data_IF_412225565236
#
_entry.id   IF_412225565236
#
_cell.length_a   1.000
_cell.length_b   1.000
_cell.length_c   1.000
_cell.angle_alpha   90.00
_cell.angle_beta   90.00
_cell.angle_gamma   90.00
#
_symmetry.space_group_name_H-M   'P 1'
#
loop_
_entity.id
_entity.type
_entity.pdbx_description
1 polymer ?
#
# COMPACT_ATOMS: atom_id res chain seq x y z
N UNK A 1 26.75 7.99 -20.58
CA UNK A 1 24.89 8.36 -20.57
C UNK A 1 24.89 8.05 -19.15
N UNK A 2 24.74 8.45 -17.93
CA UNK A 2 24.42 7.70 -16.68
C UNK A 2 22.96 7.12 -16.83
N UNK A 3 23.24 6.01 -16.31
CA UNK A 3 22.47 4.76 -16.38
C UNK A 3 21.08 5.04 -15.90
N UNK A 4 19.97 4.59 -17.28
CA UNK A 4 18.75 4.50 -16.32
C UNK A 4 18.52 4.21 -15.39
N UNK A 5 19.03 3.45 -14.62
CA UNK A 5 19.00 2.66 -13.32
C UNK A 5 19.47 3.68 -12.07
N UNK A 6 20.77 3.79 -12.48
CA UNK A 6 21.85 5.58 -11.48
C UNK A 6 20.55 6.02 -11.21
N UNK A 7 20.08 6.66 -12.56
CA UNK A 7 18.83 7.68 -12.49
C UNK A 7 17.64 7.39 -11.78
N UNK A 8 16.96 6.44 -11.68
CA UNK A 8 16.00 5.94 -10.64
C UNK A 8 16.57 6.02 -9.16
N UNK A 9 17.48 5.48 -9.16
CA UNK A 9 17.98 5.35 -7.51
C UNK A 9 17.59 6.77 -6.42
N UNK A 10 18.87 7.74 -7.56
CA UNK A 10 18.72 9.35 -7.42
C UNK A 10 17.24 9.65 -7.14
N UNK A 11 16.41 9.33 -8.31
CA UNK A 11 14.89 9.82 -7.70
C UNK A 11 14.38 9.30 -6.60
N UNK A 12 14.41 7.73 -6.28
CA UNK A 12 14.08 7.04 -5.40
C UNK A 12 14.19 8.01 -4.42
N UNK A 13 15.94 8.34 -3.95
CA UNK A 13 15.97 8.66 -2.68
C UNK A 13 15.43 10.27 -2.78
N UNK A 14 15.63 10.74 -3.92
CA UNK A 14 14.88 12.40 -3.78
C UNK A 14 13.26 12.40 -3.15
N UNK A 15 12.37 11.27 -3.92
CA UNK A 15 11.15 11.09 -3.57
C UNK A 15 10.82 10.68 -2.08
N UNK A 16 12.10 9.80 -0.93
CA UNK A 16 11.76 9.35 -0.15
C UNK A 16 11.90 10.62 0.97
N UNK A 17 12.93 11.53 0.49
CA UNK A 17 13.35 12.44 1.35
C UNK A 17 12.52 13.39 2.09
N UNK A 18 12.01 13.79 1.74
CA UNK A 18 10.16 14.83 2.42
C UNK A 18 9.83 14.01 3.67
N UNK A 19 9.68 12.87 3.21
CA UNK A 19 8.85 11.65 4.49
C UNK A 19 10.29 11.35 5.33
N UNK A 20 11.42 11.00 4.96
CA UNK A 20 12.17 10.36 5.90
C UNK A 20 13.54 10.65 6.04
N UNK A 21 13.78 12.02 5.38
CA UNK A 21 14.79 12.85 5.98
C UNK A 21 16.20 11.78 5.39
N UNK A 22 16.98 12.14 6.56
CA UNK A 22 18.56 11.60 6.23
C UNK A 22 18.83 9.79 6.40
N UNK A 23 17.12 9.30 6.43
CA UNK A 23 16.99 7.94 6.36
C UNK A 23 16.47 7.67 5.13
N UNK A 24 16.39 8.57 3.87
CA UNK A 24 16.19 8.07 2.35
C UNK A 24 16.99 7.51 2.16
N UNK A 25 18.46 7.58 2.39
CA UNK A 25 19.64 6.93 1.60
C UNK A 25 19.68 5.70 2.11
N UNK A 26 19.35 5.90 3.78
CA UNK A 26 19.52 4.35 4.20
C UNK A 26 18.88 3.37 3.32
N UNK A 27 17.16 3.56 3.72
CA UNK A 27 16.46 2.89 3.09
C UNK A 27 16.85 2.40 1.25
N UNK A 28 16.99 3.13 0.79
CA UNK A 28 17.43 2.57 -0.61
C UNK A 28 19.12 2.13 -0.87
N UNK A 29 19.66 2.21 0.50
CA UNK A 29 20.82 1.68 0.43
C UNK A 29 20.52 -0.05 0.94
N UNK A 30 19.33 0.03 1.43
CA UNK A 30 18.96 -1.64 2.24
C UNK A 30 18.20 -2.42 0.92
N UNK A 31 17.59 -1.69 0.42
CA UNK A 31 16.75 -2.53 -0.56
C UNK A 31 17.95 -3.17 -1.91
N UNK A 32 19.08 -2.09 -1.80
CA UNK A 32 20.06 -1.96 -3.36
C UNK A 32 20.63 -3.24 -2.68
N UNK A 33 21.05 -3.30 -1.57
CA UNK A 33 21.87 -4.93 -1.46
C UNK A 33 20.88 -5.90 -2.07
N UNK A 34 19.32 -5.69 -1.33
CA UNK A 34 18.41 -7.33 -1.65
C UNK A 34 18.20 -6.94 -3.25
N UNK A 35 17.83 -6.26 -3.45
CA UNK A 35 17.95 -6.32 -5.03
C UNK A 35 18.41 -5.08 -5.80
N UNK A 36 19.99 -5.32 -6.72
CA UNK A 36 20.67 -4.33 -7.51
C UNK A 36 20.40 -3.99 -8.96
N UNK A 37 19.59 -2.97 -9.28
CA UNK A 37 19.66 -2.55 -10.45
C UNK A 37 20.76 -2.02 -11.21
N UNK A 38 20.56 -2.37 -12.44
CA UNK A 38 21.75 -2.07 -13.53
C UNK A 38 21.16 -1.57 -14.43
N UNK A 39 21.61 -1.10 -15.58
CA UNK A 39 21.27 -0.95 -16.54
C UNK A 39 20.63 -1.28 -17.62
N UNK A 40 21.02 -2.81 -17.49
CA UNK A 40 20.03 -3.86 -18.22
C UNK A 40 19.21 -4.53 -17.76
N UNK A 41 18.80 -3.95 -16.27
CA UNK A 41 17.55 -4.86 -15.58
C UNK A 41 16.13 -4.22 -16.23
N UNK A 42 15.30 -5.08 -16.52
CA UNK A 42 13.95 -5.11 -17.07
C UNK A 42 12.79 -4.60 -16.14
N UNK A 43 11.51 -4.14 -16.25
CA UNK A 43 10.73 -3.95 -15.38
C UNK A 43 10.11 -4.09 -14.57
N UNK A 44 10.32 -5.61 -14.49
CA UNK A 44 10.29 -6.46 -13.56
C UNK A 44 10.91 -6.04 -12.15
N UNK A 45 12.55 -6.30 -12.45
CA UNK A 45 13.43 -5.59 -11.51
C UNK A 45 13.36 -4.50 -10.77
N UNK A 46 12.83 -3.56 -11.58
CA UNK A 46 12.29 -2.07 -10.73
C UNK A 46 11.35 -2.41 -9.96
N UNK A 47 9.81 -2.98 -10.19
CA UNK A 47 8.67 -3.53 -9.52
C UNK A 47 9.14 -4.35 -8.13
N UNK A 48 9.77 -5.52 -8.22
CA UNK A 48 10.74 -6.15 -7.04
C UNK A 48 11.72 -5.23 -6.47
N UNK A 49 12.08 -4.47 -7.21
CA UNK A 49 12.73 -3.11 -5.90
C UNK A 49 11.67 -2.12 -4.94
N UNK A 50 10.68 -2.03 -5.94
CA UNK A 50 9.69 -1.09 -5.39
C UNK A 50 8.67 -2.04 -3.90
N UNK A 51 8.67 -3.04 -4.32
CA UNK A 51 7.87 -4.01 -3.42
C UNK A 51 8.55 -4.16 -2.45
N UNK A 52 9.99 -4.36 -2.60
CA UNK A 52 10.80 -4.39 -1.22
C UNK A 52 11.09 -3.10 -0.44
N UNK A 53 10.98 -1.77 -1.34
CA UNK A 53 10.89 -0.81 -0.49
C UNK A 53 9.92 -0.19 0.03
N UNK A 54 8.40 -0.69 -0.42
CA UNK A 54 7.14 -0.99 0.23
C UNK A 54 7.45 -1.71 0.98
N UNK A 55 7.97 -2.68 1.46
CA UNK A 55 7.97 -3.06 2.70
C UNK A 55 8.65 -2.86 3.91
N UNK A 56 9.60 -2.65 3.43
CA UNK A 56 10.63 -1.49 4.74
C UNK A 56 10.06 -0.28 4.96
N UNK A 57 9.45 0.26 4.37
CA UNK A 57 8.46 1.83 4.63
C UNK A 57 6.70 1.58 5.53
N UNK A 58 6.74 0.11 5.53
CA UNK A 58 5.88 -0.43 5.83
C UNK A 58 5.79 0.03 7.57
N UNK A 59 6.91 -0.59 8.30
CA UNK A 59 7.09 -0.28 9.66
C UNK A 59 7.09 0.69 9.72
N UNK A 60 7.91 2.06 9.26
CA UNK A 60 8.27 3.59 9.40
C UNK A 60 7.03 4.65 9.06
N UNK A 61 5.88 4.29 7.75
CA UNK A 61 5.07 4.88 8.00
C UNK A 61 3.70 4.19 8.11
N UNK A 62 2.55 5.61 7.38
CA UNK A 62 1.47 4.80 7.60
C UNK A 62 1.52 4.22 5.72
N UNK A 63 0.63 3.17 5.95
CA UNK A 63 0.13 2.46 4.44
C UNK A 63 -0.21 3.23 3.53
N UNK A 64 -1.18 4.61 3.89
CA UNK A 64 -1.67 5.35 2.83
C UNK A 64 -0.50 6.11 2.46
N UNK A 65 0.75 7.06 3.33
CA UNK A 65 1.80 7.15 2.65
C UNK A 65 2.95 6.47 1.88
N UNK A 66 3.13 5.36 2.15
CA UNK A 66 4.27 4.16 1.82
C UNK A 66 3.20 4.14 0.08
N UNK A 67 2.10 3.97 0.22
CA UNK A 67 1.42 3.56 -0.98
C UNK A 67 1.55 4.65 -2.08
N UNK A 68 1.28 5.96 -1.71
CA UNK A 68 1.50 6.88 -2.32
C UNK A 68 3.00 6.84 -3.20
N UNK A 69 3.99 7.02 -2.08
CA UNK A 69 5.22 6.76 -2.27
C UNK A 69 5.50 5.99 -3.45
N UNK A 70 5.40 4.48 -3.50
CA UNK A 70 5.93 3.63 -4.01
C UNK A 70 4.99 3.71 -5.35
N UNK A 71 3.80 4.45 -5.36
CA UNK A 71 2.65 4.63 -6.34
C UNK A 71 3.70 5.49 -7.43
N UNK A 72 4.30 6.61 -6.82
CA UNK A 72 4.76 7.79 -7.73
C UNK A 72 6.01 6.99 -8.39
N UNK A 73 6.84 6.12 -7.63
CA UNK A 73 8.02 5.12 -8.11
C UNK A 73 7.45 4.33 -9.04
N UNK A 74 6.45 3.57 -9.19
CA UNK A 74 5.93 3.01 -10.46
C UNK A 74 5.48 3.70 -11.79
N UNK A 75 5.01 4.94 -11.23
CA UNK A 75 4.78 5.77 -12.42
C UNK A 75 6.41 6.25 -13.37
N UNK A 76 7.10 6.20 -12.20
CA UNK A 76 8.80 6.93 -12.87
C UNK A 76 9.28 5.40 -13.43
N UNK A 77 8.95 4.19 -13.05
CA UNK A 77 9.52 3.42 -13.95
C UNK A 77 8.71 3.00 -14.98
N UNK A 78 7.27 3.23 -15.27
CA UNK A 78 7.26 3.41 -16.41
C UNK A 78 7.11 4.24 -17.14
N UNK A 79 7.83 5.81 -17.24
CA UNK A 79 8.43 6.78 -17.99
C UNK A 79 9.93 6.57 -18.46
N UNK A 80 10.09 5.44 -17.45
CA UNK A 80 11.54 5.36 -17.88
C UNK A 80 11.28 4.63 -19.26
N UNK A 81 10.36 3.34 -19.17
CA UNK A 81 10.11 2.34 -20.19
C UNK A 81 9.86 2.85 -21.45
N UNK A 82 8.54 3.95 -21.45
CA UNK A 82 8.24 4.36 -22.38
C UNK A 82 8.88 5.32 -23.07
N UNK A 83 10.29 6.12 -22.73
CA UNK A 83 10.90 6.91 -23.19
C UNK A 83 11.93 5.92 -23.81
N UNK A 84 12.33 4.28 -23.43
CA UNK A 84 13.12 3.53 -24.72
C UNK A 84 12.08 2.94 -25.62
N UNK A 85 11.23 2.90 -25.22
CA UNK A 85 10.29 2.35 -26.55
C UNK A 85 10.49 3.57 -27.67
N UNK A 86 11.63 3.87 -28.51
CA UNK A 86 11.30 5.20 -29.84
C UNK A 86 10.51 4.11 -30.67
N UNK A 87 9.41 4.64 -31.01
CA UNK A 87 9.38 3.56 -32.34
C UNK A 87 10.22 3.56 -33.27
N UNK A 88 10.91 2.68 -33.58
CA UNK A 88 11.79 2.51 -35.00
C UNK A 88 10.76 2.58 -35.87
N UNK A 89 11.61 3.72 -36.93
CA UNK A 89 9.95 3.97 -38.31
C UNK A 89 11.46 2.69 -38.93
N UNK A 90 10.03 1.65 -39.46
CA UNK A 90 10.39 1.04 -40.39
C UNK A 90 9.99 -0.43 -40.36
N UNK A 91 8.83 -0.81 -41.22
CA UNK A 91 8.75 -1.71 -42.47
C UNK A 91 8.65 -3.12 -41.56
N UNK A 92 7.62 -3.82 -41.60
CA UNK A 92 7.23 -5.28 -42.35
C UNK A 92 6.52 -6.04 -41.15
N UNK A 93 5.76 -6.95 -41.19
CA UNK A 93 4.35 -7.39 -40.19
C UNK A 93 5.76 -8.83 -40.25
N UNK A 94 6.01 -9.29 -38.83
CA UNK A 94 6.70 -10.28 -38.17
C UNK A 94 5.75 -11.68 -37.27
N UNK A 95 5.28 -12.19 -37.40
CA UNK A 95 4.54 -13.11 -36.66
C UNK A 95 4.53 -13.67 -35.61
N UNK A 96 4.94 -12.84 -34.11
CA UNK A 96 4.60 -13.64 -32.79
C UNK A 96 4.44 -12.76 -31.73
N UNK A 97 3.11 -12.56 -31.32
CA UNK A 97 2.94 -11.61 -30.88
C UNK A 97 2.82 -12.28 -29.06
N UNK A 98 3.32 -11.67 -28.40
CA UNK A 98 2.77 -11.59 -26.54
C UNK A 98 1.21 -10.62 -26.70
N UNK A 99 0.51 -11.13 -25.73
CA UNK A 99 -0.62 -10.33 -25.47
C UNK A 99 -0.52 -9.14 -25.71
N UNK A 100 -1.14 -7.39 -26.50
CA UNK A 100 -0.54 -6.26 -25.80
C UNK A 100 -1.93 -5.72 -24.88
N UNK A 101 -2.61 -6.77 -24.47
CA UNK A 101 -3.75 -6.27 -23.66
C UNK A 101 -3.64 -5.91 -21.99
N UNK A 102 -2.81 -6.89 -21.46
CA UNK A 102 -2.60 -6.33 -20.16
C UNK A 102 -2.46 -5.77 -19.10
N UNK A 103 -1.46 -4.93 -19.89
CA UNK A 103 -1.19 -3.77 -19.24
C UNK A 103 -1.73 -2.29 -18.96
N UNK A 104 -2.58 -2.12 -20.22
CA UNK A 104 -3.89 -1.38 -20.49
C UNK A 104 -4.92 -0.96 -19.42
N UNK A 105 -5.17 -2.47 -19.26
CA UNK A 105 -6.26 -2.98 -18.64
C UNK A 105 -5.91 -2.52 -16.70
N UNK A 106 -5.17 -2.96 -16.30
CA UNK A 106 -4.40 -2.88 -15.18
C UNK A 106 -4.00 -1.36 -14.98
N UNK A 107 -3.86 -1.02 -15.77
CA UNK A 107 -3.66 0.53 -15.67
C UNK A 107 -4.86 1.87 -15.78
N UNK A 108 -5.66 1.23 -16.51
CA UNK A 108 -7.06 1.68 -16.43
C UNK A 108 -7.70 1.71 -15.27
N UNK A 109 -7.63 0.04 -14.74
CA UNK A 109 -8.35 -0.11 -13.19
C UNK A 109 -7.54 0.62 -12.10
N UNK A 110 -6.40 0.82 -12.28
CA UNK A 110 -6.20 2.30 -11.34
C UNK A 110 -6.28 3.31 -11.43
N UNK A 111 -6.18 3.75 -12.53
CA UNK A 111 -6.91 5.13 -12.98
C UNK A 111 -8.40 5.49 -12.16
N UNK A 112 -9.03 4.05 -12.91
CA UNK A 112 -10.62 3.91 -12.37
C UNK A 112 -10.60 4.36 -10.48
N UNK A 113 -10.18 3.66 -9.75
CA UNK A 113 -9.71 3.43 -8.31
C UNK A 113 -9.39 4.61 -7.29
N UNK A 114 -8.45 5.59 -8.94
CA UNK A 114 -7.88 6.64 -7.84
C UNK A 114 -9.04 7.81 -8.40
N UNK A 115 -9.89 7.97 -9.04
CA UNK A 115 -10.53 8.93 -9.42
C UNK A 115 -11.79 8.27 -8.30
N UNK A 116 -12.27 6.77 -8.32
CA UNK A 116 -13.53 7.04 -7.16
C UNK A 116 -12.99 6.70 -5.72
N UNK A 117 -11.52 7.10 -5.42
CA UNK A 117 -11.29 7.68 -3.99
C UNK A 117 -11.35 8.96 -4.03
N UNK A 118 -10.70 9.70 -5.02
CA UNK A 118 -11.51 11.05 -4.38
C UNK A 118 -12.72 12.16 -4.98
N UNK A 119 -13.29 11.08 -5.54
CA UNK A 119 -14.79 11.35 -5.99
C UNK A 119 -15.85 9.64 -5.17
N UNK A 120 -15.92 9.54 -3.87
CA UNK A 120 -16.68 7.98 -3.61
C UNK A 120 -18.24 8.14 -3.52
N UNK A 121 -18.45 9.86 -4.10
CA UNK A 121 -19.94 10.05 -4.54
C UNK A 121 -20.16 11.20 -5.82
N UNK A 122 -19.20 10.30 -6.69
CA UNK A 122 -19.28 10.86 -8.39
C UNK A 122 -21.02 10.61 -8.77
N UNK A 123 -21.30 11.66 -9.24
CA UNK A 123 -22.70 12.13 -10.56
C UNK A 123 -22.28 11.19 -11.69
N UNK A 124 -23.74 10.99 -12.02
CA UNK A 124 -23.37 10.31 -13.61
C UNK A 124 -22.65 11.34 -14.52
N UNK A 125 -23.08 13.16 -14.33
CA UNK A 125 -21.85 13.53 -15.22
C UNK A 125 -20.62 13.87 -14.69
N UNK A 126 -20.23 13.75 -13.37
CA UNK A 126 -18.60 12.98 -12.92
C UNK A 126 -18.23 12.25 -13.99
N UNK A 127 -18.89 10.73 -13.69
CA UNK A 127 -18.67 9.52 -14.52
C UNK A 127 -18.44 9.97 -15.83
N UNK A 128 -19.57 10.54 -16.60
CA UNK A 128 -19.53 10.76 -18.17
C UNK A 128 -18.25 11.49 -18.53
N UNK A 129 -18.00 12.78 -17.94
CA UNK A 129 -16.93 13.52 -18.14
C UNK A 129 -15.37 12.82 -17.75
N UNK A 130 -15.27 11.99 -16.71
CA UNK A 130 -14.10 11.10 -16.99
C UNK A 130 -13.89 10.20 -18.42
N UNK A 131 -15.20 9.54 -18.15
CA UNK A 131 -15.05 8.56 -19.62
C UNK A 131 -14.59 9.31 -20.36
N UNK A 132 -15.12 10.37 -21.37
CA UNK A 132 -14.94 11.54 -22.23
C UNK A 132 -13.14 11.44 -21.77
N UNK A 133 -12.92 11.82 -20.75
CA UNK A 133 -11.21 12.08 -20.86
C UNK A 133 -10.51 10.58 -20.54
N UNK A 134 -10.66 9.34 -19.90
CA UNK A 134 -10.63 8.13 -20.64
C UNK A 134 -10.24 7.95 -21.92
N UNK A 135 -10.95 8.46 -22.90
CA UNK A 135 -11.04 8.14 -24.42
C UNK A 135 -10.17 8.62 -24.98
N UNK A 136 -10.08 10.54 -24.79
CA UNK A 136 -9.18 11.07 -25.51
C UNK A 136 -8.00 10.61 -25.13
N UNK A 137 -7.63 10.36 -23.36
CA UNK A 137 -5.96 9.92 -23.32
C UNK A 137 -5.91 8.34 -23.76
N UNK A 138 -6.18 7.57 -24.25
CA UNK A 138 -6.29 6.24 -24.29
C UNK A 138 -6.40 5.76 -26.19
N UNK A 139 -6.78 7.10 -26.78
CA UNK A 139 -6.77 7.46 -28.21
C UNK A 139 -8.03 6.98 -28.47
N UNK A 140 -9.52 6.52 -28.08
CA UNK A 140 -10.35 5.87 -28.38
C UNK A 140 -11.40 7.06 -29.08
N UNK A 141 -12.34 6.33 -30.30
CA UNK A 141 -13.48 7.24 -30.23
C UNK A 141 -14.78 7.48 -29.34
N UNK A 142 -15.37 8.57 -29.81
CA UNK A 142 -16.47 8.63 -28.87
C UNK A 142 -17.28 7.25 -28.13
N UNK A 143 -17.58 6.24 -29.20
CA UNK A 143 -18.17 5.26 -28.97
C UNK A 143 -17.15 3.81 -27.48
N UNK A 144 -16.28 4.26 -27.01
CA UNK A 144 -15.36 4.01 -25.90
C UNK A 144 -15.72 4.58 -24.66
N UNK A 145 -16.52 6.07 -25.11
CA UNK A 145 -16.73 6.14 -23.50
C UNK A 145 -17.47 5.40 -22.91
N UNK A 146 -19.25 4.78 -23.71
CA UNK A 146 -19.59 4.17 -23.05
C UNK A 146 -19.23 2.58 -22.12
N UNK A 147 -18.34 2.22 -22.50
CA UNK A 147 -17.45 1.38 -22.30
C UNK A 147 -16.75 1.91 -20.83
N UNK A 148 -15.86 2.73 -21.07
CA UNK A 148 -15.62 3.37 -19.63
C UNK A 148 -16.53 3.63 -18.74
N UNK A 149 -17.78 4.40 -18.87
CA UNK A 149 -18.54 4.42 -18.00
C UNK A 149 -18.98 2.71 -17.54
N UNK A 150 -19.33 2.45 -18.39
CA UNK A 150 -19.74 0.32 -17.79
C UNK A 150 -18.54 0.29 -16.52
N UNK A 151 -16.90 0.60 -17.01
CA UNK A 151 -16.10 0.20 -15.93
C UNK A 151 -15.85 0.70 -14.69
N UNK A 152 -16.32 2.46 -14.57
CA UNK A 152 -16.48 3.49 -13.77
C UNK A 152 -17.58 3.05 -12.74
N UNK A 153 -18.66 2.34 -13.00
CA UNK A 153 -19.62 2.13 -12.40
C UNK A 153 -19.62 0.48 -12.07
N UNK A 154 -19.10 -0.12 -12.58
CA UNK A 154 -18.55 -1.40 -11.96
C UNK A 154 -17.94 -0.95 -11.32
N UNK A 155 -16.82 -0.51 -10.57
CA UNK A 155 -15.88 0.30 -10.04
C UNK A 155 -16.65 0.90 -8.71
N UNK A 156 -17.63 1.90 -9.23
CA UNK A 156 -18.10 2.25 -8.39
C UNK A 156 -19.47 1.52 -7.06
N UNK A 157 -19.61 0.07 -7.66
CA UNK A 157 -20.15 -0.65 -7.37
C UNK A 157 -19.40 -1.49 -6.41
N UNK A 158 -18.00 -2.03 -6.66
CA UNK A 158 -17.53 -2.34 -5.89
C UNK A 158 -16.85 -2.17 -4.52
N UNK A 159 -16.70 -0.10 -4.38
CA UNK A 159 -16.48 0.52 -3.37
C UNK A 159 -17.61 0.47 -2.33
N UNK A 160 -18.62 0.63 -2.87
CA UNK A 160 -20.03 0.64 -2.40
C UNK A 160 -20.04 -0.66 -1.26
N UNK A 161 -19.50 -2.17 -1.78
CA UNK A 161 -19.92 -3.15 -1.38
C UNK A 161 -18.57 -3.44 -0.41
N UNK A 162 -17.45 -2.70 -0.74
CA UNK A 162 -16.09 -3.16 0.81
C UNK A 162 -17.03 -1.72 1.64
N UNK A 163 -17.13 -0.65 1.25
CA UNK A 163 -17.38 -0.08 2.69
C UNK A 163 -18.88 -0.73 3.20
N UNK A 164 -19.74 -1.14 2.81
CA UNK A 164 -20.88 -1.93 3.34
C UNK A 164 -19.86 -3.50 4.15
N UNK A 165 -19.00 -3.93 3.56
CA UNK A 165 -18.18 -5.30 4.12
C UNK A 165 -17.74 -4.66 5.43
N UNK A 166 -16.69 -2.67 5.19
CA UNK A 166 -16.34 -2.28 6.78
C UNK A 166 -17.17 -1.88 7.77
N UNK A 167 -18.54 -1.38 6.97
CA UNK A 167 -20.01 -1.59 8.81
C UNK A 167 -20.17 -2.37 8.97
N UNK A 168 -20.73 -3.24 8.19
CA UNK A 168 -20.97 -5.02 8.58
C UNK A 168 -19.79 -5.27 10.03
N UNK A 169 -18.43 -5.38 9.50
CA UNK A 169 -18.00 -5.94 10.05
C UNK A 169 -17.22 -5.16 11.74
N UNK A 170 -17.30 -3.93 11.44
CA UNK A 170 -17.51 -3.10 12.60
C UNK A 170 -18.49 -3.28 13.36
N UNK A 171 -19.62 -3.47 12.62
CA UNK A 171 -20.71 -4.20 13.53
C UNK A 171 -21.03 -5.61 14.57
N UNK A 172 -20.54 -6.56 13.46
CA UNK A 172 -20.25 -7.99 14.20
C UNK A 172 -18.41 -8.37 13.61
N UNK A 173 -18.09 -7.90 14.90
CA UNK A 173 -16.59 -8.06 14.60
C UNK A 173 -15.70 -9.75 14.40
N UNK A 174 -17.34 -10.62 14.92
CA UNK A 174 -17.49 -12.18 15.10
C UNK A 174 -18.35 -12.48 14.27
N UNK A 175 -18.80 -12.20 12.48
CA UNK A 175 -20.18 -12.28 12.09
C UNK A 175 -20.51 -14.31 12.03
N UNK A 176 -21.45 -14.55 12.61
CA UNK A 176 -21.75 -16.11 12.25
C UNK A 176 -22.47 -16.46 10.44
N UNK A 177 -22.06 -17.26 10.30
CA UNK A 177 -22.25 -17.83 8.87
C UNK A 177 -23.87 -16.73 8.27
N UNK A 178 -24.86 -17.45 9.25
CA UNK A 178 -26.32 -16.62 9.21
C UNK A 178 -26.11 -15.06 8.75
N UNK A 179 -25.35 -14.57 9.75
CA UNK A 179 -25.03 -12.89 9.35
C UNK A 179 -24.34 -12.95 8.00
N UNK A 180 -23.60 -13.02 7.99
CA UNK A 180 -22.77 -13.37 6.20
C UNK A 180 -24.05 -13.92 5.40
N UNK A 181 -24.40 -14.37 5.24
CA UNK A 181 -25.76 -15.15 4.16
C UNK A 181 -26.45 -13.80 4.48
N UNK A 182 -26.97 -13.32 5.17
CA UNK A 182 -28.00 -12.05 5.33
C UNK A 182 -27.46 -11.09 5.05
N UNK A 183 -26.47 -10.43 4.97
CA UNK A 183 -26.01 -9.67 4.42
C UNK A 183 -25.12 -9.76 2.52
N UNK A 184 -24.63 -10.82 2.19
CA UNK A 184 -24.72 -11.52 0.86
C UNK A 184 -25.52 -11.07 0.13
N UNK A 185 -27.10 -11.52 0.55
CA UNK A 185 -28.35 -10.97 0.32
C UNK A 185 -28.53 -9.53 0.08
N UNK A 186 -28.09 -9.34 1.00
CA UNK A 186 -28.72 -7.97 1.02
C UNK A 186 -28.26 -6.55 0.13
N UNK A 187 -26.67 -7.42 0.23
CA UNK A 187 -25.85 -6.75 -1.48
C UNK A 187 -25.83 -6.73 -2.49
N UNK A 188 -26.18 -8.15 -2.73
CA UNK A 188 -27.15 -8.89 -4.12
C UNK A 188 -28.41 -7.64 -4.64
N UNK A 189 -29.22 -7.97 -3.63
CA UNK A 189 -30.16 -7.05 -4.15
C UNK A 189 -29.97 -5.76 -4.66
N UNK A 190 -28.92 -4.92 -3.56
CA UNK A 190 -28.90 -3.30 -4.00
C UNK A 190 -27.37 -3.47 -5.47
N UNK A 191 -27.18 -4.35 -5.39
CA UNK A 191 -25.54 -4.63 -6.68
C UNK A 191 -25.48 -6.25 -7.40
N UNK A 192 -26.32 -6.22 -8.31
CA UNK A 192 -26.73 -8.12 -9.16
C UNK A 192 -25.41 -8.17 -9.61
N UNK A 193 -24.32 -7.41 -9.73
CA UNK A 193 -23.61 -7.17 -10.80
C UNK A 193 -22.46 -8.22 -9.91
N UNK A 194 -22.28 -8.66 -8.65
CA UNK A 194 -20.96 -9.34 -8.09
C UNK A 194 -21.67 -10.76 -7.28
N UNK A 195 -20.82 -11.85 -7.59
CA UNK A 195 -21.54 -13.01 -7.38
C UNK A 195 -21.67 -13.63 -5.71
N UNK A 196 -22.36 -14.05 -5.11
CA UNK A 196 -22.44 -14.39 -3.93
C UNK A 196 -21.38 -15.50 -3.34
N UNK A 197 -20.28 -16.04 -3.86
CA UNK A 197 -19.07 -16.34 -3.43
C UNK A 197 -17.95 -15.35 -3.61
N UNK A 198 -18.14 -14.63 -4.64
CA UNK A 198 -17.06 -13.55 -4.71
C UNK A 198 -17.33 -12.91 -3.37
N UNK A 199 -18.77 -12.56 -2.87
CA UNK A 199 -18.87 -11.29 -2.06
C UNK A 199 -18.55 -11.88 -0.42
N UNK A 200 -18.59 -13.56 -0.71
CA UNK A 200 -18.55 -14.25 0.86
C UNK A 200 -17.07 -14.13 0.58
N UNK A 201 -15.93 -14.17 -0.37
CA UNK A 201 -14.99 -14.56 -0.36
C UNK A 201 -14.54 -12.91 -0.05
N UNK A 202 -14.40 -11.28 0.03
CA UNK A 202 -14.32 -10.49 0.15
C UNK A 202 -14.34 -10.33 1.34
N UNK A 203 -15.67 -10.60 1.98
CA UNK A 203 -15.90 -10.65 3.49
C UNK A 203 -15.48 -11.30 4.22
N UNK A 204 -14.65 -12.56 4.12
CA UNK A 204 -13.57 -13.43 4.65
C UNK A 204 -12.29 -12.46 4.73
N UNK A 205 -11.59 -12.02 3.87
CA UNK A 205 -10.80 -11.67 3.30
C UNK A 205 -10.19 -10.37 3.93
N UNK A 206 -11.68 -9.39 4.16
CA UNK A 206 -11.50 -7.82 4.74
C UNK A 206 -11.51 -8.46 6.77
N UNK A 207 -12.11 -9.56 6.73
CA UNK A 207 -12.25 -10.37 8.17
C UNK A 207 -10.96 -10.89 8.73
N UNK A 208 -9.99 -11.58 7.88
CA UNK A 208 -8.63 -12.46 7.97
C UNK A 208 -7.79 -10.90 8.16
N UNK A 209 -7.81 -9.72 7.29
CA UNK A 209 -7.18 -8.58 7.44
C UNK A 209 -7.27 -8.22 8.86
N UNK A 210 -8.59 -7.45 9.48
CA UNK A 210 -8.54 -7.27 10.67
C UNK A 210 -8.03 -8.24 11.74
N UNK A 211 -8.30 -9.34 11.81
CA UNK A 211 -7.68 -10.19 12.56
C UNK A 211 -6.45 -10.69 12.89
N UNK A 212 -5.79 -9.77 11.62
CA UNK A 212 -3.78 -9.96 11.32
C UNK A 212 -3.42 -9.00 11.83
N UNK A 213 -3.64 -7.57 11.08
CA UNK A 213 -3.54 -6.44 11.39
C UNK A 213 -3.74 -5.19 12.15
N UNK A 214 -4.76 -5.89 13.19
CA UNK A 214 -5.30 -4.52 13.91
C UNK A 214 -4.37 -5.43 15.29
N UNK A 215 -3.55 -6.23 15.68
CA UNK A 215 -2.25 -6.60 16.70
C UNK A 215 -1.15 -5.60 16.19
N UNK A 216 -1.34 -4.13 16.54
CA UNK A 216 -0.46 -3.24 16.45
C UNK A 216 0.35 -4.07 18.18
N UNK A 217 2.03 -3.92 18.13
CA UNK A 217 2.45 -4.61 19.39
C UNK A 217 3.08 -3.20 20.10
N UNK A 218 1.77 -2.74 20.49
CA UNK A 218 1.98 -1.71 21.44
C UNK A 218 0.85 -2.07 23.10
N UNK A 219 -0.45 -3.11 22.19
CA UNK A 219 -1.62 -3.25 23.69
C UNK A 219 -0.55 -4.00 24.46
N UNK A 220 0.24 -4.27 25.07
CA UNK A 220 0.64 -4.91 26.35
C UNK A 220 1.19 -4.30 27.07
N UNK A 221 0.52 -3.82 28.41
CA UNK A 221 0.73 -3.95 29.80
C UNK A 221 -0.29 -2.45 29.98
N UNK A 222 -1.62 -3.02 30.31
CA UNK A 222 -2.43 -2.52 31.58
C UNK A 222 -2.88 -3.66 32.88
N UNK A 223 -1.60 -4.53 33.18
CA UNK A 223 -2.15 -5.48 34.43
C UNK A 223 -2.45 -4.30 35.22
N UNK A 224 -3.81 -4.78 36.12
CA UNK A 224 -4.76 -4.26 36.81
C UNK A 224 -3.21 -4.25 37.93
N UNK A 225 -3.00 -3.13 38.36
CA UNK A 225 -2.69 -3.19 39.83
C UNK A 225 -3.80 -3.33 41.08
N UNK A 226 -3.98 -3.95 41.70
CA UNK A 226 -4.60 -4.05 42.30
C UNK A 226 -4.40 -3.36 43.96
N UNK A 227 -5.62 -2.12 43.95
CA UNK A 227 -4.69 -1.39 45.14
C UNK A 227 -4.97 -2.08 46.76
N UNK A 228 -3.50 -1.61 47.62
CA UNK A 228 -3.58 -2.20 48.61
C UNK A 228 -2.45 -1.61 49.32
N UNK A 229 -2.54 -1.05 50.60
CA UNK A 229 -2.01 -0.20 51.62
C UNK A 229 -1.39 0.91 51.38
N UNK A 230 -2.00 1.75 52.21
CA UNK A 230 -1.38 3.58 52.70
C UNK A 230 -0.17 2.52 53.95
N UNK A 231 0.82 3.69 53.75
CA UNK A 231 0.87 4.73 55.19
C UNK A 231 1.10 6.12 54.84
N UNK A 232 0.19 6.79 56.08
CA UNK A 232 0.76 8.08 56.44
C UNK A 232 2.16 7.99 56.66
N UNK A 233 2.82 9.57 55.55
CA UNK A 233 3.39 10.83 56.74
C UNK A 233 3.51 11.80 56.08
N UNK A 234 3.46 13.07 56.43
CA UNK A 234 3.50 14.54 56.03
C UNK A 234 4.69 14.99 56.00
N UNK A 235 5.69 15.91 55.37
CA UNK A 235 6.44 17.03 55.58
C UNK A 235 6.49 17.43 55.01
N UNK A 236 5.98 18.71 54.75
CA UNK A 236 6.01 20.67 53.54
C UNK A 236 8.34 20.25 53.49
N UNK A 237 8.20 21.23 52.75
CA UNK A 237 9.19 22.05 52.12
C UNK A 237 9.34 22.86 50.91
N UNK A 238 8.80 24.27 50.47
CA UNK A 238 8.96 24.83 49.95
C UNK A 238 10.52 25.35 48.92
N UNK A 239 10.31 25.54 47.71
CA UNK A 239 11.33 26.87 46.85
C UNK A 239 12.42 25.91 45.85
N UNK A 240 12.52 26.55 45.14
CA UNK A 240 11.98 27.76 43.94
C UNK A 240 12.36 26.73 42.12
N UNK A 241 11.64 27.20 41.65
CA UNK A 241 11.79 27.57 40.16
C UNK A 241 12.70 27.91 39.59
N UNK A 242 13.55 27.15 39.16
CA UNK A 242 15.24 27.88 37.90
C UNK A 242 14.60 27.30 36.25
N UNK A 243 14.78 27.97 35.45
CA UNK A 243 14.64 27.68 33.96
C UNK A 243 15.58 27.65 33.20
N UNK A 244 15.90 26.80 32.77
CA UNK A 244 16.81 27.28 30.72
C UNK A 244 18.10 26.79 31.22
N UNK A 245 19.19 26.10 30.17
CA UNK A 245 18.57 26.21 28.78
C UNK A 245 18.48 24.87 28.14
N UNK A 246 18.39 24.92 27.01
CA UNK A 246 17.91 23.80 26.20
C UNK A 246 18.99 22.90 26.22
N UNK A 247 19.78 21.49 25.96
CA UNK A 247 20.31 20.73 25.36
C UNK A 247 19.95 19.91 24.72
N UNK A 248 20.03 20.01 23.22
CA UNK A 248 19.82 19.51 21.84
C UNK A 248 20.69 18.19 22.04
N UNK A 249 20.71 17.25 22.82
CA UNK A 249 21.44 16.51 22.55
C UNK A 249 20.73 15.17 21.79
N UNK A 250 20.47 15.08 20.86
CA UNK A 250 20.21 14.29 19.84
C UNK A 250 20.79 12.77 20.15
N UNK A 251 20.42 11.87 20.92
CA UNK A 251 20.93 10.18 21.47
C UNK A 251 20.96 9.66 19.78
N UNK A 252 21.69 9.40 19.37
CA UNK A 252 22.17 8.98 18.23
C UNK A 252 22.09 7.45 18.60
N UNK A 253 21.46 6.81 18.61
CA UNK A 253 21.04 4.97 18.58
C UNK A 253 22.15 4.78 18.28
N UNK A 254 23.20 3.69 18.82
CA UNK A 254 24.74 3.27 18.62
C UNK A 254 24.01 1.98 17.26
N UNK A 255 24.63 2.41 16.24
CA UNK A 255 24.84 1.65 14.66
C UNK A 255 24.73 0.10 14.96
N UNK A 256 25.61 -0.14 16.34
CA UNK A 256 25.21 -1.62 17.16
C UNK A 256 23.64 -1.96 17.21
N UNK A 257 23.27 -1.40 17.82
CA UNK A 257 21.66 -1.97 18.44
C UNK A 257 20.57 -1.49 17.17
N UNK A 258 20.88 -1.07 16.01
CA UNK A 258 20.42 -0.97 14.26
C UNK A 258 20.59 -2.27 13.91
N UNK A 259 21.77 -3.04 13.86
CA UNK A 259 22.21 -4.24 13.45
C UNK A 259 21.86 -5.22 14.27
N UNK A 260 21.90 -5.24 15.50
CA UNK A 260 21.29 -6.16 16.29
C UNK A 260 19.76 -6.44 16.57
N UNK A 261 19.06 -5.56 15.82
CA UNK A 261 17.72 -5.50 15.57
C UNK A 261 17.19 -6.17 14.44
N UNK A 262 18.13 -5.65 13.32
CA UNK A 262 17.34 -6.13 11.85
C UNK A 262 17.94 -7.81 12.07
N UNK A 263 19.10 -8.19 12.62
CA UNK A 263 19.36 -9.81 12.70
C UNK A 263 18.54 -10.46 13.55
N UNK A 264 17.86 -10.06 14.74
CA UNK A 264 16.57 -10.54 15.57
C UNK A 264 15.75 -10.86 14.22
N UNK A 265 15.21 -10.02 13.43
CA UNK A 265 14.02 -10.08 12.61
C UNK A 265 14.46 -11.01 11.84
N UNK A 266 15.48 -11.15 11.29
CA UNK A 266 15.53 -12.22 10.52
C UNK A 266 16.05 -13.82 10.52
N UNK A 267 16.45 -13.89 11.92
CA UNK A 267 16.52 -15.36 12.55
C UNK A 267 14.80 -15.26 12.92
N UNK A 268 13.78 -14.76 13.29
CA UNK A 268 12.11 -14.61 13.70
C UNK A 268 11.56 -15.59 12.06
N UNK A 269 11.64 -14.87 11.23
CA UNK A 269 11.58 -15.53 9.84
C UNK A 269 12.11 -16.71 9.57
N UNK A 270 13.29 -16.57 9.66
CA UNK A 270 14.28 -18.12 9.48
C UNK A 270 13.10 -19.12 10.25
N UNK A 271 13.44 -18.62 11.76
CA UNK A 271 12.53 -19.99 12.94
C UNK A 271 11.00 -20.37 11.70
N UNK A 272 10.01 -19.20 11.46
CA UNK A 272 8.86 -19.00 11.17
C UNK A 272 9.09 -20.34 9.47
N UNK A 273 9.46 -20.23 9.04
CA UNK A 273 9.90 -20.72 7.23
C UNK A 273 10.07 -22.28 7.88
N UNK A 274 11.20 -22.59 9.21
CA UNK A 274 11.11 -24.02 9.10
C UNK A 274 10.17 -24.92 10.03
N UNK A 275 9.49 -23.80 10.84
CA UNK A 275 8.41 -24.28 11.41
C UNK A 275 7.45 -24.55 10.28
N UNK A 276 6.84 -23.64 8.94
CA UNK A 276 6.03 -24.00 7.80
C UNK A 276 6.47 -25.74 7.15
N UNK A 277 7.59 -25.95 7.42
CA UNK A 277 8.60 -27.01 6.55
C UNK A 277 8.15 -28.09 6.85
N UNK A 278 8.27 -28.25 8.41
CA UNK A 278 7.53 -29.40 9.40
C UNK A 278 6.52 -30.03 9.41
N UNK A 279 5.65 -29.22 9.01
CA UNK A 279 4.24 -29.42 9.11
C UNK A 279 3.52 -29.77 7.53
N UNK A 280 4.48 -30.30 7.16
CA UNK A 280 4.25 -30.82 5.16
C UNK A 280 5.00 -32.66 5.42
#
# INVERSE_FOLDING_TARGET
>A
MEGSADNFIKYTAHTLEPHFGQLSGSLVRIVQIKKRLHAESKRNDYMEFIDQLELNMSGLTDDHNANEICNALRIKVADIFRKTSVPQPTSAPSSAAPAPGADVETELSTKIILFLDRNPRASEEDITDYAKFLALEYGGDLNQTEKFKSYIKKGMGLNLVVEGINKFLAQFPKPSGKDVDDFVRYINLSNPGISEAELRELVERERLIRKFHWAKPGAAREIQAKPGAAPENAAKSTAPVTIGPPVNEAQRIPEETVNEFVESIQDRIRKSRDLLRKTK
#
